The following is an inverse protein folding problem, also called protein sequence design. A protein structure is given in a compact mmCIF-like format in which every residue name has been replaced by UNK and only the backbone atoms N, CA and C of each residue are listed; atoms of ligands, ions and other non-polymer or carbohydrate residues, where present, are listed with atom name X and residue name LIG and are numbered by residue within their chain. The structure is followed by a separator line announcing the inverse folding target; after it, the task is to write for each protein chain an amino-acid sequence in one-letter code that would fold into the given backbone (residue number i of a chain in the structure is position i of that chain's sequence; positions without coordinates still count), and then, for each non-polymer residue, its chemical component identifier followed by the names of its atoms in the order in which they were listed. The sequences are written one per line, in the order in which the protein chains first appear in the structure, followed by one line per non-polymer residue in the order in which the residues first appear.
data_IF_717448768797
#
_entry.id   IF_717448768797
#
_cell.length_a   1.000
_cell.length_b   1.000
_cell.length_c   1.000
_cell.angle_alpha   90.00
_cell.angle_beta   90.00
_cell.angle_gamma   90.00
#
_symmetry.space_group_name_H-M   'P 1'
#
loop_
_entity.id
_entity.type
_entity.pdbx_description
1 polymer ?
#
# COMPACT_ATOMS: atom_id res chain seq x y z
N UNK A 1 27.45 4.80 4.12
CA UNK A 1 27.11 6.39 3.56
C UNK A 1 26.23 6.88 3.62
N UNK A 2 25.46 7.79 4.57
CA UNK A 2 24.36 8.40 4.55
C UNK A 2 23.58 8.81 3.52
N UNK A 3 22.55 8.19 2.40
CA UNK A 3 22.20 9.26 1.85
C UNK A 3 20.99 9.79 2.35
N UNK A 4 21.32 11.37 2.21
CA UNK A 4 20.58 12.75 2.54
C UNK A 4 19.30 12.97 1.79
N UNK A 5 18.40 12.98 2.69
CA UNK A 5 17.48 13.05 2.17
C UNK A 5 17.46 14.39 0.88
N UNK A 6 17.12 13.85 -0.27
CA UNK A 6 17.73 14.66 -1.12
C UNK A 6 15.85 15.41 -1.64
N UNK A 7 14.96 14.81 -1.93
CA UNK A 7 13.57 15.06 -1.83
C UNK A 7 12.69 16.28 -1.28
N UNK A 8 12.34 17.27 -1.60
CA UNK A 8 11.33 18.17 -1.77
C UNK A 8 9.99 18.27 -1.33
N UNK A 9 9.14 18.95 -0.60
CA UNK A 9 7.64 18.67 -0.88
C UNK A 9 7.16 20.07 -0.45
N UNK A 10 6.81 20.70 -1.20
CA UNK A 10 6.16 21.95 -1.28
C UNK A 10 4.80 22.34 -1.31
N UNK A 11 4.18 23.25 -0.03
CA UNK A 11 2.68 23.69 -0.65
C UNK A 11 2.47 24.72 -0.09
N UNK A 12 1.01 25.30 -0.95
CA UNK A 12 0.80 26.82 -0.31
C UNK A 12 -0.02 26.33 0.35
N UNK A 13 -0.02 27.10 1.88
CA UNK A 13 -0.86 27.23 2.85
C UNK A 13 -1.58 28.15 2.85
N UNK A 14 -3.09 28.40 3.19
CA UNK A 14 -3.69 28.99 3.90
C UNK A 14 -2.90 29.57 5.11
N UNK A 15 -3.50 30.94 5.66
CA UNK A 15 -3.14 31.55 7.22
C UNK A 15 -3.26 30.48 8.20
N UNK A 16 -4.61 29.73 8.18
CA UNK A 16 -5.70 28.80 9.52
C UNK A 16 -4.52 27.65 9.52
N UNK A 17 -4.65 26.99 8.59
CA UNK A 17 -3.98 25.82 8.59
C UNK A 17 -2.24 25.96 8.96
N UNK A 18 -2.12 26.98 8.75
CA UNK A 18 0.04 26.81 8.93
C UNK A 18 -0.25 27.61 10.61
N UNK A 19 -1.18 28.16 10.81
CA UNK A 19 -1.58 28.63 12.56
C UNK A 19 -1.43 27.21 13.25
N UNK A 20 -2.89 26.48 12.74
CA UNK A 20 -2.97 25.46 13.47
C UNK A 20 -1.96 24.45 13.57
N UNK A 21 -0.82 24.58 12.77
CA UNK A 21 0.30 23.15 12.69
C UNK A 21 1.33 24.11 13.71
N UNK A 22 1.61 24.78 13.31
CA UNK A 22 2.60 25.47 14.83
C UNK A 22 2.19 25.27 16.23
N UNK A 23 0.74 25.38 16.31
CA UNK A 23 0.21 25.11 17.44
C UNK A 23 0.48 24.14 18.12
N UNK A 24 0.17 22.91 16.99
CA UNK A 24 0.21 21.47 16.90
C UNK A 24 2.23 20.76 17.65
N UNK A 25 2.68 21.25 17.21
CA UNK A 25 4.26 21.10 16.85
C UNK A 25 4.62 21.87 18.16
N UNK A 26 4.34 23.00 18.56
CA UNK A 26 4.98 23.65 19.76
C UNK A 26 3.98 22.71 21.10
N UNK A 27 3.31 22.25 20.98
CA UNK A 27 1.93 21.83 21.92
C UNK A 27 2.99 20.19 21.70
N UNK A 28 4.04 19.77 21.36
CA UNK A 28 5.14 18.86 21.21
C UNK A 28 6.36 18.76 21.19
N UNK A 29 6.52 19.94 21.05
CA UNK A 29 8.10 20.51 21.72
C UNK A 29 8.67 19.87 20.20
N UNK A 30 8.24 19.95 19.08
CA UNK A 30 9.07 19.71 17.50
C UNK A 30 8.99 20.71 16.66
N UNK A 31 10.03 20.52 15.72
CA UNK A 31 9.89 21.28 14.29
C UNK A 31 8.39 21.37 13.99
N UNK A 32 7.51 22.52 13.26
CA UNK A 32 6.63 22.28 12.29
C UNK A 32 7.16 20.90 10.87
N UNK A 33 7.98 20.91 10.43
CA UNK A 33 8.60 20.23 9.70
C UNK A 33 8.45 18.99 10.18
N UNK A 34 8.42 18.42 11.01
CA UNK A 34 8.54 16.97 11.75
C UNK A 34 7.30 16.48 12.02
N UNK A 35 6.39 17.41 12.88
CA UNK A 35 5.12 16.97 12.66
C UNK A 35 4.65 16.82 11.60
N UNK A 36 5.01 17.61 10.63
CA UNK A 36 4.26 17.59 9.18
C UNK A 36 4.48 16.18 8.53
N UNK A 37 5.74 15.72 8.74
CA UNK A 37 6.88 14.63 7.65
C UNK A 37 5.89 13.32 8.97
N UNK A 38 6.10 13.53 9.85
CA UNK A 38 5.37 12.28 10.72
C UNK A 38 3.62 12.18 10.31
N UNK A 39 2.91 13.24 10.54
CA UNK A 39 1.65 13.08 9.90
C UNK A 39 1.41 12.47 8.84
N UNK A 40 2.02 12.93 7.48
CA UNK A 40 1.88 12.03 6.26
C UNK A 40 2.78 11.41 6.18
N UNK A 41 3.34 10.89 6.68
CA UNK A 41 3.90 9.36 6.99
C UNK A 41 3.06 8.61 7.74
N UNK A 42 2.00 8.47 8.52
CA UNK A 42 1.17 7.96 9.36
C UNK A 42 -0.06 7.53 8.20
N UNK A 43 -0.40 8.80 7.85
CA UNK A 43 -1.95 8.70 6.87
C UNK A 43 -1.27 8.37 5.67
N UNK A 44 0.17 8.11 5.38
CA UNK A 44 -0.01 6.93 4.19
C UNK A 44 0.38 5.68 3.88
N UNK A 45 0.87 5.32 5.05
CA UNK A 45 0.97 4.40 5.89
C UNK A 45 -0.49 3.56 6.28
N UNK A 46 -1.62 4.05 6.11
CA UNK A 46 -3.01 3.78 6.45
C UNK A 46 -3.20 3.62 5.77
N UNK A 47 -3.56 4.66 4.28
CA UNK A 47 -4.07 4.58 2.77
C UNK A 47 -3.24 3.39 2.05
N UNK A 48 -2.15 3.42 2.42
CA UNK A 48 -1.32 2.20 1.86
C UNK A 48 -1.98 0.50 2.42
N UNK A 49 -2.04 0.51 3.29
CA UNK A 49 -2.73 -0.73 4.65
C UNK A 49 -3.85 -1.25 3.99
N UNK A 50 -4.42 0.22 3.96
CA UNK A 50 -6.28 -0.19 3.60
C UNK A 50 -6.12 -0.78 2.31
N UNK A 51 -5.63 -0.28 1.31
CA UNK A 51 -5.58 -0.79 -0.29
C UNK A 51 -4.81 -2.15 -0.17
N UNK A 52 -3.98 -2.51 0.35
CA UNK A 52 -2.99 -3.97 0.43
C UNK A 52 -3.64 -4.88 1.08
N UNK A 53 -4.22 -4.70 1.97
CA UNK A 53 -4.90 -5.13 2.92
C UNK A 53 -6.27 -6.85 2.16
N UNK A 54 -5.99 -7.71 2.32
CA UNK A 54 -7.57 -8.18 2.36
C UNK A 54 -8.30 -8.60 3.31
N UNK A 55 -9.30 -8.11 3.94
CA UNK A 55 -9.75 -8.52 4.65
C UNK A 55 -10.69 -9.43 4.84
N UNK A 56 -10.66 -10.90 5.78
CA UNK A 56 -11.17 -11.68 5.31
C UNK A 56 -12.09 -11.85 6.62
N UNK A 57 -13.41 -12.14 6.36
CA UNK A 57 -14.63 -12.93 7.21
C UNK A 57 -13.66 -14.31 8.13
N UNK A 58 -14.41 -14.38 8.96
CA UNK A 58 -14.36 -15.88 9.96
C UNK A 58 -14.67 -16.83 8.38
N UNK A 59 -16.13 -17.16 7.85
CA UNK A 59 -16.05 -18.36 6.45
C UNK A 59 -14.82 -17.98 5.58
N UNK A 60 -14.37 -16.79 5.34
CA UNK A 60 -13.33 -16.72 4.16
C UNK A 60 -11.75 -16.88 4.75
N UNK A 61 -12.00 -17.16 5.83
CA UNK A 61 -10.51 -17.49 6.35
C UNK A 61 -10.55 -18.67 7.00
N UNK A 62 -11.53 -19.49 7.54
CA UNK A 62 -11.75 -20.91 8.09
C UNK A 62 -11.04 -21.48 6.54
N UNK A 63 -12.27 -21.12 5.34
CA UNK A 63 -11.73 -21.60 3.61
C UNK A 63 -10.48 -21.43 3.21
N UNK A 64 -9.83 -20.33 3.31
CA UNK A 64 -8.26 -20.02 2.97
C UNK A 64 -7.63 -20.69 3.93
N UNK A 65 -7.16 -20.97 5.37
CA UNK A 65 -7.01 -21.91 5.65
C UNK A 65 -6.75 -23.15 5.28
N UNK A 66 -7.83 -24.05 5.55
CA UNK A 66 -8.00 -24.93 4.75
C UNK A 66 -7.25 -25.12 3.39
N UNK A 67 -7.54 -24.15 2.05
CA UNK A 67 -6.58 -24.47 1.20
C UNK A 67 -5.51 -23.97 1.40
N UNK A 68 -5.12 -23.43 2.43
CA UNK A 68 -3.35 -23.53 2.47
C UNK A 68 -3.03 -24.94 2.96
N UNK A 69 -3.40 -25.15 3.91
CA UNK A 69 -3.20 -26.63 4.60
C UNK A 69 -3.20 -27.70 3.66
N UNK A 70 -3.99 -27.59 2.70
CA UNK A 70 -4.65 -28.62 1.60
C UNK A 70 -4.54 -28.37 0.55
N UNK A 71 -3.55 -27.61 -0.44
CA UNK A 71 -3.31 -26.94 -1.14
C UNK A 71 -4.32 -28.04 -2.50
N UNK A 72 -4.84 -27.90 -3.59
CA UNK A 72 -5.79 -28.37 -5.06
C UNK A 72 -4.47 -28.51 -5.79
N UNK A 73 -4.71 -29.71 -6.39
CA UNK A 73 -3.66 -29.22 -7.84
C UNK A 73 -4.08 -28.28 -8.68
N UNK A 74 -3.24 -27.84 -9.13
CA UNK A 74 -3.98 -26.27 -10.33
C UNK A 74 -4.28 -27.31 -11.49
N UNK A 75 -5.71 -26.94 -11.53
CA UNK A 75 -6.52 -26.88 -13.22
C UNK A 75 -5.77 -27.24 -14.42
N UNK A 76 -6.11 -28.01 -15.25
CA UNK A 76 -5.90 -27.87 -16.88
C UNK A 76 -5.44 -26.50 -17.44
N UNK A 77 -6.70 -25.50 -17.15
CA UNK A 77 -6.37 -24.10 -17.79
C UNK A 77 -5.02 -23.25 -16.74
N UNK A 78 -4.87 -23.86 -15.72
CA UNK A 78 -3.95 -22.93 -14.96
C UNK A 78 -2.67 -23.72 -15.34
N UNK A 79 -2.57 -24.66 -15.77
CA UNK A 79 -1.07 -25.52 -16.26
C UNK A 79 -0.78 -25.04 -17.43
N UNK A 80 -2.01 -24.68 -18.50
CA UNK A 80 -1.52 -24.20 -20.02
C UNK A 80 -1.34 -23.04 -19.97
N UNK A 81 -1.96 -22.15 -19.06
CA UNK A 81 -1.64 -20.71 -19.12
C UNK A 81 -0.13 -20.42 -18.48
N UNK A 82 0.34 -21.29 -17.52
CA UNK A 82 1.83 -21.33 -16.78
C UNK A 82 2.66 -22.10 -18.07
N UNK A 83 2.40 -23.10 -18.70
CA UNK A 83 3.32 -23.17 -20.37
C UNK A 83 3.79 -22.14 -20.71
N UNK A 84 2.84 -21.10 -21.27
CA UNK A 84 2.77 -20.13 -21.89
C UNK A 84 3.21 -18.91 -21.24
N UNK A 85 4.07 -18.87 -19.56
CA UNK A 85 4.57 -17.60 -19.10
C UNK A 85 5.79 -17.39 -19.97
N UNK A 86 6.70 -18.31 -20.40
CA UNK A 86 7.56 -17.22 -21.30
C UNK A 86 7.58 -17.25 -22.47
N UNK A 87 6.38 -17.42 -22.93
CA UNK A 87 6.14 -16.81 -24.55
C UNK A 87 5.21 -15.50 -24.49
N UNK A 88 6.76 -14.32 -25.09
CA UNK A 88 6.40 -13.15 -24.90
C UNK A 88 5.21 -12.41 -25.44
N UNK A 89 4.40 -13.82 -26.77
CA UNK A 89 3.70 -12.98 -27.46
C UNK A 89 2.21 -13.66 -26.74
N UNK A 90 2.26 -14.53 -26.17
CA UNK A 90 0.77 -15.04 -25.42
C UNK A 90 -0.54 -14.01 -24.66
N UNK A 91 -0.14 -12.81 -24.59
CA UNK A 91 -1.13 -12.38 -23.82
C UNK A 91 -2.14 -11.17 -24.78
N UNK A 92 -2.68 -12.25 -26.02
CA UNK A 92 -3.92 -11.56 -26.72
C UNK A 92 -4.92 -11.79 -26.10
N UNK A 93 -5.38 -11.19 -25.36
CA UNK A 93 -6.88 -11.45 -24.67
C UNK A 93 -7.73 -11.41 -25.95
N UNK A 94 -8.70 -12.71 -26.51
CA UNK A 94 -9.51 -13.36 -27.46
C UNK A 94 -10.89 -12.44 -26.65
N UNK A 95 -11.08 -11.69 -26.66
CA UNK A 95 -12.76 -11.27 -26.16
C UNK A 95 -13.43 -11.47 -27.25
N UNK A 96 -14.39 -12.19 -26.65
CA UNK A 96 -15.79 -13.07 -27.38
C UNK A 96 -17.14 -11.91 -27.26
#
# INVERSE_FOLDING_TARGET
MSTAKKERFDFRLDESLKKQMEEAASLLSIPVSTFVIDAVRERAAEVINEHRRIVLDEQNWERIQALLDNPPQPTERMKAVAAHYHDKDSWTWQKN
#
